data_IF_407908031891
#
_entry.id   IF_407908031891
#
_cell.length_a   1.000
_cell.length_b   1.000
_cell.length_c   1.000
_cell.angle_alpha   90.00
_cell.angle_beta   90.00
_cell.angle_gamma   90.00
#
_symmetry.space_group_name_H-M   'P 1'
#
loop_
_entity.id
_entity.type
_entity.pdbx_description
1 polymer ?
#
# COMPACT_ATOMS: atom_id res chain seq x y z
N UNK A 1 -28.48 0.35 5.94
CA UNK A 1 -27.23 0.08 6.97
C UNK A 1 -25.55 0.08 5.56
N UNK A 2 -25.19 1.42 5.98
CA UNK A 2 -23.81 1.85 5.26
C UNK A 2 -23.95 1.93 3.89
N UNK A 3 -24.39 2.63 2.82
CA UNK A 3 -23.53 2.91 1.51
C UNK A 3 -22.28 3.74 1.81
N UNK A 4 -21.21 3.69 2.27
CA UNK A 4 -20.25 4.13 2.60
C UNK A 4 -19.15 4.26 1.86
N UNK A 5 -18.88 2.56 1.02
CA UNK A 5 -17.58 2.27 0.17
C UNK A 5 -17.64 2.36 -1.11
N UNK A 6 -18.23 3.09 -1.87
CA UNK A 6 -18.80 2.97 -3.54
C UNK A 6 -17.98 4.59 -3.99
N UNK A 7 -17.90 5.67 -3.62
CA UNK A 7 -17.13 6.93 -4.23
C UNK A 7 -15.93 7.06 -4.69
N UNK A 8 -15.04 6.31 -4.04
CA UNK A 8 -13.38 6.16 -4.08
C UNK A 8 -12.80 5.89 -5.51
N UNK A 9 -12.28 6.26 -6.29
CA UNK A 9 -11.15 5.68 -7.20
C UNK A 9 -9.76 5.02 -6.64
N UNK A 10 -9.47 3.88 -7.46
CA UNK A 10 -8.62 3.12 -7.39
C UNK A 10 -7.39 4.27 -6.65
N UNK A 11 -6.70 5.22 -7.87
CA UNK A 11 -6.05 6.13 -7.47
C UNK A 11 -6.28 7.25 -6.18
N UNK A 12 -7.30 7.46 -6.13
CA UNK A 12 -7.60 7.96 -4.53
C UNK A 12 -7.35 7.13 -3.24
N UNK A 13 -7.70 5.67 -3.04
CA UNK A 13 -7.25 5.15 -2.31
C UNK A 13 -5.97 4.43 -2.45
N UNK A 14 -5.33 4.48 -3.39
CA UNK A 14 -3.21 4.50 -3.46
C UNK A 14 -3.17 5.57 -2.95
N UNK A 15 -3.56 6.81 -3.35
CA UNK A 15 -3.28 8.21 -2.54
C UNK A 15 -2.79 8.58 -1.24
N UNK A 16 -4.22 7.64 -0.82
CA UNK A 16 -4.65 7.90 1.04
C UNK A 16 -3.89 6.77 1.37
N UNK A 17 -2.84 5.33 0.25
CA UNK A 17 -2.70 4.82 1.00
C UNK A 17 -1.23 5.19 1.19
N UNK A 18 -0.45 5.83 0.21
CA UNK A 18 0.85 6.69 0.27
C UNK A 18 1.14 7.33 1.28
N UNK A 19 -0.04 7.98 1.99
CA UNK A 19 0.16 9.21 2.83
C UNK A 19 0.23 8.49 3.94
N UNK A 20 -0.79 7.56 4.28
CA UNK A 20 -0.60 6.35 5.69
C UNK A 20 0.66 5.84 5.53
N UNK A 21 1.64 5.22 4.71
CA UNK A 21 2.70 4.58 4.86
C UNK A 21 4.07 5.93 4.61
N UNK A 22 3.87 7.01 4.69
CA UNK A 22 4.68 7.87 4.11
C UNK A 22 5.15 8.12 3.01
N UNK A 23 5.18 9.46 2.18
CA UNK A 23 5.42 9.97 1.10
C UNK A 23 6.93 9.70 0.71
N UNK A 24 7.68 9.38 1.84
CA UNK A 24 8.94 9.00 1.52
C UNK A 24 9.69 7.69 0.93
N UNK A 25 8.17 7.08 1.32
CA UNK A 25 9.00 5.40 0.31
C UNK A 25 8.34 5.39 -0.89
N UNK A 26 7.94 6.67 -1.87
CA UNK A 26 7.55 6.44 -3.26
C UNK A 26 8.31 8.01 -3.70
N UNK A 27 7.90 7.31 -5.02
CA UNK A 27 8.87 8.49 -6.12
C UNK A 27 10.21 9.25 -5.37
N UNK A 28 10.04 10.38 -5.61
CA UNK A 28 11.28 11.20 -5.28
C UNK A 28 11.17 11.22 -3.58
N UNK A 29 10.44 10.91 -2.86
CA UNK A 29 10.23 10.83 -1.36
C UNK A 29 9.67 12.12 -0.99
N UNK A 30 8.85 12.82 -1.66
CA UNK A 30 8.86 14.61 -1.40
C UNK A 30 7.41 14.95 -2.03
N UNK A 31 7.11 14.15 -3.72
CA UNK A 31 6.06 14.32 -3.70
C UNK A 31 4.74 14.17 -2.95
N UNK A 32 3.75 15.44 -2.53
CA UNK A 32 2.39 14.90 -1.65
C UNK A 32 1.72 14.29 -2.89
N UNK A 33 1.38 13.32 -2.20
CA UNK A 33 0.02 12.58 -2.47
C UNK A 33 -1.02 13.28 -3.29
N UNK A 34 -1.82 14.10 -2.61
CA UNK A 34 -2.53 15.36 -3.17
C UNK A 34 -2.40 16.11 -4.58
N UNK A 35 -0.79 15.97 -4.72
CA UNK A 35 -0.27 16.73 -5.98
C UNK A 35 -0.46 15.79 -7.37
N UNK A 36 -0.06 14.23 -6.71
CA UNK A 36 0.01 12.99 -8.22
C UNK A 36 -1.06 13.18 -8.52
N UNK A 37 -1.00 13.13 -10.07
CA UNK A 37 -1.55 12.80 -11.08
C UNK A 37 -2.23 11.51 -11.57
N UNK A 38 -0.97 10.72 -11.28
CA UNK A 38 -1.28 9.02 -11.22
C UNK A 38 -0.70 8.26 -11.09
N UNK A 39 -0.30 7.05 -10.68
CA UNK A 39 0.20 6.56 -10.02
C UNK A 39 1.59 6.00 -10.23
N UNK A 40 2.18 6.77 -11.37
CA UNK A 40 3.77 6.31 -11.56
C UNK A 40 4.30 7.94 -11.15
N UNK A 41 3.52 8.59 -10.74
CA UNK A 41 4.11 9.95 -9.95
C UNK A 41 4.46 9.34 -8.18
N UNK A 42 3.67 8.26 -7.61
CA UNK A 42 3.68 8.02 -6.81
C UNK A 42 4.25 6.37 -6.79
N UNK A 43 4.92 5.91 -7.64
CA UNK A 43 5.77 4.65 -7.57
C UNK A 43 6.68 4.30 -6.48
N UNK A 44 6.89 3.36 -5.82
CA UNK A 44 7.25 2.41 -4.52
C UNK A 44 8.65 2.51 -4.92
N UNK A 45 9.58 2.93 -4.01
CA UNK A 45 10.85 2.79 -4.11
C UNK A 45 11.31 1.57 -3.20
N UNK A 46 11.62 1.08 -3.89
CA UNK A 46 11.10 -0.55 -3.94
C UNK A 46 12.71 -1.53 -3.25
N UNK A 47 13.47 -0.85 -3.81
CA UNK A 47 14.93 -1.28 -3.06
C UNK A 47 15.34 -0.95 -2.10
N UNK A 48 14.49 1.01 -1.33
CA UNK A 48 14.89 1.20 0.13
C UNK A 48 14.01 0.41 0.72
N UNK A 49 12.58 0.76 0.50
CA UNK A 49 11.68 -0.68 1.23
C UNK A 49 12.76 -1.57 1.36
N UNK A 50 12.76 -2.57 0.62
CA UNK A 50 14.00 -3.76 1.36
C UNK A 50 14.84 -3.42 2.22
N UNK A 51 15.50 -2.75 2.20
CA UNK A 51 16.10 -2.00 3.15
C UNK A 51 15.86 -1.92 4.52
N UNK A 52 14.91 -1.35 4.41
CA UNK A 52 14.28 -0.60 5.58
C UNK A 52 13.36 -1.66 6.35
N UNK A 53 12.54 -2.51 5.27
CA UNK A 53 11.48 -3.51 6.31
C UNK A 53 12.01 -4.35 7.42
N UNK A 54 12.98 -4.57 7.33
CA UNK A 54 13.20 -5.13 8.91
C UNK A 54 13.38 -4.58 10.16
N UNK A 55 13.48 -3.02 9.40
CA UNK A 55 13.52 -2.33 11.34
C UNK A 55 12.17 -1.36 11.31
N UNK A 56 10.99 -1.02 10.28
CA UNK A 56 9.82 -1.14 10.62
C UNK A 56 9.10 -1.86 11.81
N UNK A 57 7.94 -1.64 12.13
CA UNK A 57 6.90 -1.74 12.92
C UNK A 57 6.52 -3.60 12.04
N UNK A 58 6.16 -4.15 12.90
CA UNK A 58 5.48 -5.51 11.85
C UNK A 58 4.47 -4.75 11.02
N UNK A 59 3.54 -3.95 11.67
CA UNK A 59 2.41 -3.54 10.68
C UNK A 59 2.59 -2.44 9.45
N UNK A 60 3.32 -1.43 9.66
CA UNK A 60 3.94 -0.78 8.50
C UNK A 60 4.82 -1.63 8.25
N UNK A 61 5.55 -2.32 7.99
CA UNK A 61 6.51 -3.37 7.00
C UNK A 61 5.70 -4.35 6.26
N UNK A 62 4.47 -4.59 7.03
CA UNK A 62 2.99 -5.28 6.06
C UNK A 62 2.30 -4.48 5.24
N UNK A 63 2.14 -3.23 5.75
CA UNK A 63 1.32 -2.43 4.91
C UNK A 63 2.10 -1.72 3.28
N UNK A 64 3.24 -1.43 3.98
CA UNK A 64 4.32 -1.14 2.38
C UNK A 64 4.53 -2.13 1.72
N UNK A 65 4.40 -3.76 2.36
CA UNK A 65 4.54 -4.81 1.40
C UNK A 65 3.29 -4.78 0.27
N UNK A 66 1.95 -4.75 1.26
CA UNK A 66 1.08 -4.68 0.41
C UNK A 66 0.19 -3.94 -0.64
N UNK A 67 1.49 -2.37 -0.03
CA UNK A 67 1.25 -1.48 -1.30
C UNK A 67 2.10 -1.51 -2.48
N UNK A 68 3.27 -2.16 -2.11
CA UNK A 68 3.73 -2.50 -3.02
C UNK A 68 3.63 -3.43 -3.93
N UNK A 69 2.74 -5.05 -3.51
CA UNK A 69 2.05 -5.96 -4.84
C UNK A 69 0.82 -5.18 -5.11
N UNK A 70 0.60 -4.44 -4.43
CA UNK A 70 -0.68 -3.59 -5.68
C UNK A 70 -0.05 -3.01 -6.84
N UNK A 71 1.08 -2.06 -6.42
CA UNK A 71 1.71 -1.47 -7.64
C UNK A 71 2.34 -2.81 -8.83
N UNK A 72 2.92 -3.32 -8.26
CA UNK A 72 4.08 -4.30 -8.73
C UNK A 72 3.68 -5.99 -7.96
N UNK A 73 3.11 -6.67 -8.74
CA UNK A 73 2.69 -7.97 -8.07
C UNK A 73 3.89 -8.83 -7.41
N UNK A 74 5.24 -8.92 -8.41
CA UNK A 74 6.31 -9.72 -8.17
C UNK A 74 7.10 -9.48 -6.75
N UNK A 75 7.83 -7.67 -7.02
CA UNK A 75 8.73 -7.72 -5.50
C UNK A 75 7.63 -7.47 -4.39
N UNK A 76 6.32 -7.03 -4.25
CA UNK A 76 5.39 -6.84 -3.44
C UNK A 76 5.26 -8.41 -2.41
N UNK A 77 4.97 -9.27 -3.78
CA UNK A 77 4.82 -10.94 -3.13
C UNK A 77 6.49 -11.23 -2.72
N UNK A 78 7.38 -11.33 -2.93
CA UNK A 78 8.39 -11.31 -2.23
C UNK A 78 8.50 -10.86 -0.81
N UNK A 79 8.10 -9.74 -0.98
CA UNK A 79 8.17 -8.83 0.55
C UNK A 79 7.21 -8.94 1.31
N UNK A 80 6.03 -9.62 0.84
CA UNK A 80 4.87 -10.42 1.81
C UNK A 80 5.57 -11.57 2.58
N UNK A 81 5.88 -12.14 1.40
CA UNK A 81 6.40 -13.64 1.68
C UNK A 81 7.79 -13.58 2.97
N UNK A 82 8.47 -12.55 2.62
CA UNK A 82 9.49 -12.26 3.61
C UNK A 82 9.20 -12.10 4.91
N UNK A 83 7.95 -11.19 5.26
CA UNK A 83 7.43 -10.85 6.43
C UNK A 83 6.28 -12.02 6.53
N UNK A 84 6.67 -13.21 6.57
CA UNK A 84 5.55 -14.14 6.58
C UNK A 84 4.76 -14.49 6.17
N UNK A 85 3.34 -13.17 5.49
CA UNK A 85 2.46 -13.59 5.09
C UNK A 85 2.23 -14.83 4.07
N UNK A 86 1.38 -16.00 4.40
CA UNK A 86 0.98 -16.47 3.56
C UNK A 86 -0.65 -16.54 2.54
N UNK A 87 -1.60 -15.53 3.42
CA UNK A 87 -2.48 -15.34 2.60
C UNK A 87 -3.01 -13.93 3.79
N UNK A 88 -4.04 -13.72 2.88
CA UNK A 88 -4.89 -12.26 3.36
C UNK A 88 -5.30 -11.87 4.73
N UNK A 89 -5.32 -13.24 5.43
CA UNK A 89 -5.56 -13.66 7.03
C UNK A 89 -4.21 -13.00 7.99
N UNK A 90 -3.19 -13.53 7.24
CA UNK A 90 -2.20 -12.79 8.15
C UNK A 90 -1.88 -11.20 7.50
N UNK A 91 -2.06 -10.57 6.39
CA UNK A 91 -2.10 -9.35 6.09
C UNK A 91 -2.73 -8.90 7.20
N UNK A 92 -4.41 -8.54 7.10
CA UNK A 92 -5.46 -8.49 8.25
C UNK A 92 -5.06 -8.34 9.79
N UNK A 93 -4.81 -8.95 9.97
CA UNK A 93 -3.97 -9.30 11.25
C UNK A 93 -3.28 -8.49 11.57
N UNK A 94 -2.39 -9.05 10.57
CA UNK A 94 -0.78 -7.41 11.11
C UNK A 94 -1.53 -6.04 11.30
N UNK A 95 -2.41 -5.24 10.51
CA UNK A 95 -2.77 -4.21 9.59
C UNK A 95 -3.78 -3.88 11.41
N UNK A 96 -3.84 -2.34 11.50
CA UNK A 96 -5.00 -1.45 11.89
C UNK A 96 -5.93 -1.12 11.14
N UNK A 97 -7.12 -0.51 11.69
CA UNK A 97 -8.28 -0.08 10.61
C UNK A 97 -7.84 0.68 9.54
N UNK A 98 -7.57 1.65 9.82
CA UNK A 98 -6.99 2.40 9.09
C UNK A 98 -6.20 2.03 7.42
N UNK A 99 -5.26 1.39 8.02
CA UNK A 99 -4.12 0.38 6.88
C UNK A 99 -5.24 -0.73 6.70
N UNK A 100 -6.31 -1.29 7.02
CA UNK A 100 -6.81 -2.19 6.66
C UNK A 100 -7.85 -1.92 5.30
N UNK A 101 -8.67 -0.70 5.76
CA UNK A 101 -9.34 -0.39 5.23
C UNK A 101 -9.04 0.45 3.66
N UNK A 102 -7.72 1.00 3.71
CA UNK A 102 -6.82 1.09 2.17
C UNK A 102 -6.84 0.27 1.18
N UNK A 103 -5.89 -1.43 1.99
CA UNK A 103 -5.71 -2.91 1.20
C UNK A 103 -7.31 -3.29 0.84
N UNK A 104 -8.22 -2.84 1.61
CA UNK A 104 -9.76 -3.49 0.99
C UNK A 104 -10.12 -2.54 0.20
N UNK A 105 -9.67 -1.20 0.49
CA UNK A 105 -10.52 -0.58 -0.94
C UNK A 105 -9.96 -0.53 -2.60
N UNK A 106 -8.09 -0.74 -2.17
CA UNK A 106 -7.48 -1.07 -3.37
C UNK A 106 -8.22 -2.02 -4.56
N UNK A 107 -8.64 -3.51 -3.86
CA UNK A 107 -8.98 -4.34 -4.79
C UNK A 107 -10.45 -4.41 -5.49
N UNK A 108 -11.52 -3.47 -4.44
CA UNK A 108 -12.91 -2.91 -4.71
C UNK A 108 -13.27 -1.96 -5.82
N UNK A 109 -11.56 -1.11 -5.60
CA UNK A 109 -11.80 0.46 -6.76
C UNK A 109 -11.22 -0.55 -8.27
N UNK A 110 -10.72 -1.61 -8.14
CA UNK A 110 -9.91 -2.23 -9.16
C UNK A 110 -10.51 -2.84 -10.60
N UNK A 111 -10.07 -1.34 -11.09
CA UNK A 111 -11.13 -2.06 -12.57
C UNK A 111 -9.37 -2.32 -13.73
N UNK A 112 -8.46 -2.18 -13.42
CA UNK A 112 -6.66 -2.10 -13.90
C UNK A 112 -6.92 -0.87 -13.86
N UNK A 113 -5.41 -0.60 -14.01
CA UNK A 113 -4.91 0.40 -13.89
C UNK A 113 -4.33 1.00 -15.34
#
# INVERSE_FOLDING_TARGET
>A
MSARFYDETVFQAWQRGVEIAGPRWFADGQTSPDSATSKWDLSPRVDEIRSAIGWLSSGEAMFLAAMVSFYNSEPGGELLRSLGANGLSDIAASLDESRRQVIADLPLAYAGW
#
